data_IF_877164323679
#
_entry.id   IF_877164323679
#
_cell.length_a   1.000
_cell.length_b   1.000
_cell.length_c   1.000
_cell.angle_alpha   90.00
_cell.angle_beta   90.00
_cell.angle_gamma   90.00
#
_symmetry.space_group_name_H-M   'P 1'
#
loop_
_entity.id
_entity.type
_entity.pdbx_description
1 polymer ?
#
# COMPACT_ATOMS: atom_id res chain seq x y z
N UNK A 1 18.80 -9.53 5.90
CA UNK A 1 17.81 -9.40 5.07
C UNK A 1 17.16 -10.96 4.54
N UNK A 2 15.56 -10.46 4.29
CA UNK A 2 14.88 -11.95 4.25
C UNK A 2 13.80 -11.55 3.12
N UNK A 3 13.07 -12.81 3.25
CA UNK A 3 11.31 -12.27 2.38
C UNK A 3 10.30 -12.77 3.59
N UNK A 4 9.52 -12.19 3.80
CA UNK A 4 8.48 -12.32 4.73
C UNK A 4 7.43 -12.62 4.00
N UNK A 5 6.70 -14.00 4.27
CA UNK A 5 5.23 -13.98 3.76
C UNK A 5 4.01 -14.11 5.30
N UNK A 6 3.23 -13.72 4.97
CA UNK A 6 2.07 -13.26 6.07
C UNK A 6 0.65 -14.13 5.67
N UNK A 7 0.03 -15.41 6.60
CA UNK A 7 -1.33 -15.41 6.21
C UNK A 7 -2.20 -14.82 7.66
N UNK A 8 -3.08 -14.05 7.63
CA UNK A 8 -3.80 -13.73 8.46
C UNK A 8 -5.00 -13.78 8.54
N UNK A 9 -5.39 -14.32 9.90
CA UNK A 9 -7.03 -14.28 10.35
C UNK A 9 -7.66 -13.10 10.64
N UNK A 10 -8.64 -12.16 10.24
CA UNK A 10 -9.10 -11.02 11.21
C UNK A 10 -10.47 -10.95 10.87
N UNK A 11 -11.05 -10.34 11.49
CA UNK A 11 -12.53 -9.93 11.72
C UNK A 11 -13.11 -10.11 10.34
N UNK A 12 -14.29 -10.19 9.99
CA UNK A 12 -15.01 -10.04 8.92
C UNK A 12 -15.16 -8.09 8.51
N UNK A 13 -15.12 -7.92 7.51
CA UNK A 13 -15.23 -6.29 7.16
C UNK A 13 -13.77 -5.34 7.52
N UNK A 14 -12.89 -6.16 8.14
CA UNK A 14 -11.19 -5.40 8.03
C UNK A 14 -10.99 -5.36 6.90
N UNK A 15 -9.89 -4.56 7.21
CA UNK A 15 -8.75 -4.60 6.15
C UNK A 15 -7.22 -4.92 6.66
N UNK A 16 -6.89 -5.98 6.24
CA UNK A 16 -5.35 -6.23 5.99
C UNK A 16 -4.76 -5.93 5.11
N UNK A 17 -3.71 -5.09 5.43
CA UNK A 17 -2.70 -4.64 4.16
C UNK A 17 -1.03 -4.58 5.06
N UNK A 18 -0.25 -5.36 3.84
CA UNK A 18 1.23 -5.80 4.47
C UNK A 18 2.00 -4.91 3.19
N UNK A 19 3.08 -4.97 2.80
CA UNK A 19 3.77 -4.44 1.78
C UNK A 19 3.60 -5.09 0.51
N UNK A 20 3.39 -6.46 0.34
CA UNK A 20 2.72 -7.31 -0.78
C UNK A 20 1.45 -6.84 -1.11
N UNK A 21 1.27 -6.81 -2.24
CA UNK A 21 -0.63 -6.63 -2.51
C UNK A 21 -1.36 -6.86 -1.71
N UNK A 22 -2.70 -6.43 -1.40
CA UNK A 22 -4.26 -7.14 -0.72
C UNK A 22 -4.40 -8.35 -1.52
N UNK A 23 -4.50 -9.46 -1.05
CA UNK A 23 -5.70 -10.84 -1.69
C UNK A 23 -6.66 -10.43 -1.33
N UNK A 24 -7.65 -11.17 -2.00
CA UNK A 24 -9.09 -11.15 -2.05
C UNK A 24 -8.83 -12.46 -0.84
N UNK A 25 -9.44 -12.04 0.42
CA UNK A 25 -9.74 -13.12 1.46
C UNK A 25 -10.57 -14.65 1.22
N UNK A 26 -10.28 -15.05 1.81
CA UNK A 26 -11.07 -16.58 1.69
C UNK A 26 -11.53 -16.79 3.54
N UNK A 27 -12.47 -17.25 3.54
CA UNK A 27 -13.22 -17.39 4.57
C UNK A 27 -12.09 -16.79 6.04
N UNK A 28 -12.38 -15.20 5.84
CA UNK A 28 -11.81 -14.44 6.27
C UNK A 28 -10.16 -14.73 7.05
N UNK A 29 -9.87 -15.05 6.13
CA UNK A 29 -7.89 -15.25 6.03
C UNK A 29 -7.26 -14.67 4.64
N UNK A 30 -6.61 -14.09 5.12
CA UNK A 30 -5.79 -13.47 3.70
C UNK A 30 -4.34 -14.15 3.27
N UNK A 31 -3.87 -14.92 2.79
CA UNK A 31 -2.75 -14.90 2.01
C UNK A 31 -1.87 -14.11 1.76
N UNK A 32 -0.91 -13.54 1.97
CA UNK A 32 -0.43 -12.77 1.07
C UNK A 32 0.73 -13.28 0.44
N UNK A 33 1.36 -13.28 -0.93
CA UNK A 33 2.10 -13.56 -1.72
C UNK A 33 3.97 -13.09 -0.70
N UNK A 34 4.83 -13.45 -0.84
CA UNK A 34 5.89 -13.51 -0.33
C UNK A 34 6.54 -12.01 -0.77
N UNK A 35 7.11 -10.99 0.28
CA UNK A 35 7.84 -10.13 -0.25
C UNK A 35 9.28 -10.01 -1.11
N UNK A 36 9.70 -9.42 -1.81
CA UNK A 36 11.25 -9.47 -2.45
C UNK A 36 12.10 -9.19 -0.85
N UNK A 37 13.11 -9.86 -1.21
CA UNK A 37 14.15 -9.68 0.17
C UNK A 37 14.13 -7.74 1.09
N UNK A 38 13.72 -8.14 1.81
CA UNK A 38 13.68 -6.35 2.53
C UNK A 38 14.59 -6.99 3.80
N UNK A 39 14.63 -5.30 4.26
CA UNK A 39 15.29 -5.43 5.71
C UNK A 39 13.80 -6.03 7.00
N UNK A 40 14.46 -6.35 7.83
CA UNK A 40 13.14 -6.48 8.94
C UNK A 40 12.49 -5.18 9.34
N UNK A 41 13.44 -4.07 9.02
CA UNK A 41 12.47 -2.78 9.84
C UNK A 41 11.85 -2.44 8.94
N UNK A 42 11.48 -2.58 7.56
CA UNK A 42 10.23 -2.24 6.48
C UNK A 42 9.49 -2.71 6.49
N UNK A 43 9.36 -3.99 7.05
CA UNK A 43 8.17 -5.22 7.24
C UNK A 43 6.94 -4.53 7.93
N UNK A 44 5.97 -4.78 7.51
CA UNK A 44 4.64 -4.09 7.69
C UNK A 44 3.53 -5.10 7.85
N UNK A 45 2.50 -4.92 9.04
CA UNK A 45 1.13 -5.47 9.32
C UNK A 45 0.52 -4.96 9.76
N UNK A 46 -0.73 -4.23 8.87
CA UNK A 46 -1.62 -3.17 9.52
C UNK A 46 -3.30 -4.11 9.47
N UNK A 47 -4.01 -4.09 10.20
CA UNK A 47 -5.28 -4.73 10.83
C UNK A 47 -6.18 -4.20 10.88
N UNK A 48 -7.00 -3.85 11.14
CA UNK A 48 -8.15 -3.18 11.33
C UNK A 48 -9.26 -2.45 10.03
N UNK A 49 -10.37 -1.63 10.91
CA UNK A 49 -11.83 -1.12 10.22
C UNK A 49 -11.24 0.52 9.23
N UNK A 50 -10.77 0.42 8.85
CA UNK A 50 -10.00 1.74 8.01
C UNK A 50 -10.84 1.83 7.10
N UNK A 51 -10.94 3.49 6.83
CA UNK A 51 -11.67 3.69 5.50
C UNK A 51 -10.29 4.43 4.52
N UNK A 52 -10.80 4.05 3.24
CA UNK A 52 -9.34 3.73 2.39
C UNK A 52 -9.99 4.45 1.56
N UNK A 53 -8.71 4.89 0.62
CA UNK A 53 -9.24 6.00 -0.38
C UNK A 53 -7.71 5.25 -1.42
N UNK A 54 -8.25 5.21 -2.84
CA UNK A 54 -7.20 4.08 -4.06
C UNK A 54 -7.68 4.91 -4.85
N UNK A 55 -6.42 5.22 -5.44
CA UNK A 55 -6.13 5.48 -6.90
C UNK A 55 -4.74 4.84 -7.68
N UNK A 56 -3.99 5.43 -8.50
CA UNK A 56 -2.96 4.51 -9.43
C UNK A 56 -1.84 5.93 -9.85
N UNK A 57 -0.63 5.60 -9.93
CA UNK A 57 0.41 6.71 -10.39
C UNK A 57 0.56 5.50 -11.95
N UNK A 58 0.31 6.58 -13.25
CA UNK A 58 0.50 5.69 -14.71
C UNK A 58 1.44 6.59 -15.42
N UNK A 59 2.93 5.99 -15.31
CA UNK A 59 3.95 6.64 -16.47
C UNK A 59 4.82 5.74 -17.08
N UNK A 60 4.70 5.98 -18.71
CA UNK A 60 6.05 5.15 -19.44
C UNK A 60 5.90 3.60 -19.33
N UNK A 61 4.42 2.94 -18.81
CA UNK A 61 3.90 1.85 -18.78
C UNK A 61 3.84 0.97 -17.72
N UNK A 62 4.33 1.74 -16.81
CA UNK A 62 4.32 1.52 -15.24
C UNK A 62 3.16 2.01 -14.53
N UNK A 63 1.97 1.13 -13.86
CA UNK A 63 1.67 1.03 -13.31
C UNK A 63 1.45 1.38 -11.86
N UNK A 64 1.12 2.15 -10.64
CA UNK A 64 1.58 1.51 -9.35
C UNK A 64 0.19 2.00 -8.98
N UNK A 65 -0.23 1.22 -7.73
CA UNK A 65 -1.63 1.30 -6.98
C UNK A 65 -1.23 2.09 -6.01
N UNK A 66 -2.05 3.39 -5.57
CA UNK A 66 -1.70 3.65 -4.81
C UNK A 66 -2.90 3.61 -3.71
N UNK A 67 -2.71 3.65 -2.16
CA UNK A 67 -3.88 3.58 -1.27
C UNK A 67 -3.68 4.73 0.04
N UNK A 68 -4.41 5.53 0.24
CA UNK A 68 -4.53 6.48 1.90
C UNK A 68 -5.29 5.53 2.92
N UNK A 69 -5.06 5.13 4.06
CA UNK A 69 -5.70 4.86 4.94
C UNK A 69 -5.72 5.81 5.88
N UNK A 70 -6.94 5.71 7.04
CA UNK A 70 -6.83 6.46 7.94
C UNK A 70 -8.02 5.65 8.76
N UNK A 71 -8.20 6.11 9.85
CA UNK A 71 -9.44 5.77 11.27
C UNK A 71 -10.95 6.51 10.34
N UNK A 72 -11.74 5.45 10.80
CA UNK A 72 -13.42 6.21 10.40
C UNK A 72 -13.54 7.66 10.64
N UNK A 73 -12.90 7.77 11.71
CA UNK A 73 -13.49 9.06 12.68
C UNK A 73 -12.78 9.70 12.01
N UNK A 74 -11.65 9.75 11.20
CA UNK A 74 -10.92 10.58 10.54
C UNK A 74 -11.12 11.31 9.25
N UNK A 75 -12.33 9.89 8.37
CA UNK A 75 -12.50 10.29 6.66
C UNK A 75 -12.80 11.58 6.50
N UNK A 76 -13.83 12.14 7.62
CA UNK A 76 -14.26 13.65 7.18
C UNK A 76 -13.09 14.66 6.69
N UNK A 77 -12.08 14.76 6.99
CA UNK A 77 -10.34 15.46 7.59
C UNK A 77 -10.04 14.93 6.38
N UNK A 78 -10.22 13.90 5.70
CA UNK A 78 -8.97 13.16 5.05
C UNK A 78 -8.82 13.68 3.56
N UNK A 79 -7.64 14.83 3.04
CA UNK A 79 -7.77 15.19 1.97
C UNK A 79 -6.93 14.53 1.12
N UNK A 80 -7.72 13.30 0.40
CA UNK A 80 -7.03 12.04 -0.20
C UNK A 80 -6.59 12.87 -1.43
N UNK A 81 -6.79 13.80 -2.59
CA UNK A 81 -6.81 14.74 -3.48
C UNK A 81 -5.37 15.22 -3.04
N UNK A 82 -5.30 15.86 -2.33
CA UNK A 82 -3.85 16.51 -2.47
C UNK A 82 -2.53 15.83 -1.61
N UNK A 83 -3.22 14.84 -1.44
CA UNK A 83 -2.10 13.71 -0.48
C UNK A 83 -1.59 12.92 -2.03
N UNK A 84 -2.56 12.64 -2.48
CA UNK A 84 -2.31 11.21 -4.06
C UNK A 84 -1.55 12.49 -5.04
N UNK A 85 -1.60 13.65 -4.95
CA UNK A 85 -1.55 14.88 -5.65
C UNK A 85 0.23 14.92 -5.62
N UNK A 86 0.57 15.69 -4.27
CA UNK A 86 1.86 15.07 -3.53
C UNK A 86 2.55 13.92 -3.83
N UNK A 87 2.03 12.96 -4.11
CA UNK A 87 2.53 11.59 -4.00
C UNK A 87 3.17 11.70 -5.44
N UNK A 88 2.12 11.82 -6.29
CA UNK A 88 2.62 11.61 -8.10
C UNK A 88 3.90 12.32 -8.35
N UNK A 89 3.99 13.64 -7.60
CA UNK A 89 4.72 14.78 -7.83
C UNK A 89 5.99 14.22 -7.49
N UNK A 90 6.22 13.64 -6.28
CA UNK A 90 7.42 12.94 -5.93
C UNK A 90 7.70 11.66 -6.47
N UNK A 91 6.56 11.11 -7.20
CA UNK A 91 7.34 9.64 -8.37
C UNK A 91 7.94 10.09 -9.21
N UNK A 92 7.10 11.50 -9.88
CA UNK A 92 8.11 12.03 -11.39
C UNK A 92 9.17 12.10 -11.03
N UNK A 93 9.42 13.22 -9.91
CA UNK A 93 10.26 13.94 -9.56
C UNK A 93 11.52 13.19 -9.55
N UNK A 94 11.67 12.27 -8.51
CA UNK A 94 12.71 11.44 -8.37
C UNK A 94 12.51 10.47 -8.80
N UNK A 95 12.09 9.92 -10.40
CA UNK A 95 12.11 9.09 -10.96
C UNK A 95 12.68 9.45 -12.34
N UNK A 96 12.75 10.58 -12.12
CA UNK A 96 13.64 11.76 -13.28
C UNK A 96 14.80 11.84 -12.91
N UNK A 97 15.27 12.52 -11.68
CA UNK A 97 16.55 12.60 -11.12
C UNK A 97 17.51 11.51 -10.63
N UNK A 98 16.61 10.41 -10.55
CA UNK A 98 17.60 8.98 -10.01
C UNK A 98 17.13 7.71 -11.09
N UNK A 99 16.81 8.68 -12.43
CA UNK A 99 16.35 7.35 -13.72
C UNK A 99 16.19 5.88 -13.32
N UNK A 100 15.23 6.00 -12.13
CA UNK A 100 15.16 4.59 -10.88
C UNK A 100 13.69 4.50 -11.01
N UNK A 101 12.96 3.78 -11.81
CA UNK A 101 11.28 3.44 -11.49
C UNK A 101 10.92 3.02 -9.50
N UNK A 102 9.72 3.40 -9.69
CA UNK A 102 9.57 2.70 -7.96
C UNK A 102 9.88 0.77 -8.13
N UNK A 103 10.63 0.71 -6.97
CA UNK A 103 10.51 -1.29 -7.21
C UNK A 103 9.48 -1.78 -6.35
N UNK A 104 8.65 -1.20 -6.01
CA UNK A 104 7.54 -2.24 -5.15
C UNK A 104 6.23 -1.99 -5.98
N UNK A 105 5.64 -3.33 -5.88
CA UNK A 105 4.14 -3.52 -6.75
C UNK A 105 3.00 -2.31 -6.14
N UNK A 106 2.83 -1.61 -5.10
CA UNK A 106 2.37 -0.85 -4.38
C UNK A 106 2.40 0.40 -3.68
N UNK A 107 1.97 1.06 -3.08
CA UNK A 107 2.70 2.00 -2.25
C UNK A 107 1.26 2.95 -1.51
N UNK A 108 1.19 2.38 -0.48
CA UNK A 108 0.01 3.18 0.94
C UNK A 108 0.61 3.43 2.07
N UNK A 109 -0.27 4.20 2.49
CA UNK A 109 0.28 5.29 3.26
C UNK A 109 -0.91 5.32 4.32
N UNK A 110 -0.84 5.57 5.67
CA UNK A 110 -1.31 5.01 7.03
C UNK A 110 -1.27 6.29 8.18
#
# INVERSE_FOLDING_TARGET
KATFQFTVKAPAGWTVISNSPTPEPKDDVWTFEPTPRISTYITALIVGPYHSVHSSYEKDGQSVPLGIYCRPSLAEYLDAEDIFAVTRQGFEWFQEKFDYAYPFAKYDQL
#
